data_IF_473875217764
#
_entry.id   IF_473875217764
#
_cell.length_a   1.000
_cell.length_b   1.000
_cell.length_c   1.000
_cell.angle_alpha   90.00
_cell.angle_beta   90.00
_cell.angle_gamma   90.00
#
_symmetry.space_group_name_H-M   'P 1'
#
loop_
_entity.id
_entity.type
_entity.pdbx_description
1 polymer ?
#
# COMPACT_ATOMS: atom_id res chain seq x y z
N UNK A 1 -12.72 -2.01 -3.56
CA UNK A 1 -10.94 -2.43 -4.19
C UNK A 1 -11.31 -3.08 -5.75
N UNK A 2 -10.47 -2.51 -6.24
CA UNK A 2 -10.13 -2.52 -7.40
C UNK A 2 -8.94 -3.00 -7.90
N UNK A 3 -8.75 -4.48 -8.66
CA UNK A 3 -7.53 -4.83 -9.38
C UNK A 3 -7.15 -4.99 -11.01
N UNK A 4 -6.46 -4.38 -11.29
CA UNK A 4 -5.75 -3.89 -12.40
C UNK A 4 -4.11 -4.68 -13.21
N UNK A 5 -3.78 -4.95 -14.33
CA UNK A 5 -3.15 -5.38 -14.43
C UNK A 5 -1.67 -4.04 -14.86
N UNK A 6 -0.81 -4.34 -14.25
CA UNK A 6 0.57 -3.31 -15.15
C UNK A 6 1.82 -4.24 -14.82
N UNK A 7 2.49 -4.14 -16.00
CA UNK A 7 3.57 -4.59 -16.40
C UNK A 7 3.50 -6.14 -16.03
N UNK A 8 2.48 -6.52 -15.74
CA UNK A 8 2.69 -8.52 -15.56
C UNK A 8 2.32 -8.52 -13.94
N UNK A 9 1.97 -7.56 -12.94
CA UNK A 9 2.05 -7.35 -11.72
C UNK A 9 0.22 -6.83 -11.71
N UNK A 10 -0.42 -7.37 -10.46
CA UNK A 10 -1.77 -7.01 -10.20
C UNK A 10 -1.22 -5.66 -9.34
N UNK A 11 -1.97 -4.70 -9.45
CA UNK A 11 -1.80 -3.13 -8.69
C UNK A 11 -3.39 -3.13 -8.27
N UNK A 12 -3.69 -3.10 -7.15
CA UNK A 12 -4.95 -2.35 -6.38
C UNK A 12 -5.12 -0.95 -6.76
N UNK A 13 -6.38 -0.60 -6.43
CA UNK A 13 -7.00 0.84 -6.33
C UNK A 13 -8.08 0.44 -4.95
N UNK A 14 -7.47 1.29 -4.40
CA UNK A 14 -8.39 0.82 -3.15
C UNK A 14 -8.81 2.49 -2.82
N UNK A 15 -10.30 2.87 -2.61
CA UNK A 15 -11.18 3.74 -1.99
C UNK A 15 -11.16 3.74 -0.43
N UNK A 16 -10.18 4.30 0.57
CA UNK A 16 -10.38 4.12 1.84
C UNK A 16 -11.00 4.98 2.60
N UNK A 17 -11.80 4.62 3.43
CA UNK A 17 -12.48 5.05 4.41
C UNK A 17 -11.99 6.03 5.50
N UNK A 18 -12.47 6.86 6.46
CA UNK A 18 -11.43 7.45 7.19
C UNK A 18 -11.17 7.00 8.26
N UNK A 19 -11.60 5.91 8.25
CA UNK A 19 -11.38 5.02 9.66
C UNK A 19 -10.11 4.25 9.17
N UNK A 20 -10.02 3.62 8.29
CA UNK A 20 -8.38 3.31 7.26
C UNK A 20 -7.51 4.53 6.97
N UNK A 21 -7.92 5.75 6.77
CA UNK A 21 -6.76 6.69 6.96
C UNK A 21 -6.39 6.87 8.28
N UNK A 22 -7.30 6.99 9.38
CA UNK A 22 -6.90 6.94 10.80
C UNK A 22 -6.19 5.87 11.17
N UNK A 23 -6.00 4.55 10.83
CA UNK A 23 -5.51 3.35 11.15
C UNK A 23 -4.16 3.63 10.47
N UNK A 24 -3.60 3.93 9.61
CA UNK A 24 -2.54 4.40 9.34
C UNK A 24 -1.89 5.37 10.06
N UNK A 25 -2.26 6.00 10.78
CA UNK A 25 -1.46 6.60 11.60
C UNK A 25 -1.04 6.15 13.02
N UNK A 26 -2.42 5.64 13.36
CA UNK A 26 -2.22 4.62 14.63
C UNK A 26 -1.18 3.51 14.47
N UNK A 27 -0.94 3.44 12.96
CA UNK A 27 0.18 2.17 12.60
C UNK A 27 1.82 3.06 12.31
N UNK A 28 2.18 4.00 12.75
CA UNK A 28 3.25 4.70 12.40
C UNK A 28 4.37 4.45 13.35
N UNK A 29 4.42 3.73 14.29
CA UNK A 29 5.11 3.36 15.47
C UNK A 29 5.55 1.62 14.70
N UNK A 30 4.88 1.39 14.07
CA UNK A 30 4.41 0.13 14.10
C UNK A 30 5.44 -0.18 12.89
N UNK A 31 5.59 0.30 11.98
CA UNK A 31 5.74 -0.05 10.82
C UNK A 31 7.56 -0.04 10.70
N UNK A 32 8.22 -0.54 9.71
CA UNK A 32 9.58 -0.77 9.50
C UNK A 32 10.34 0.74 9.40
N UNK A 33 9.43 1.14 7.99
CA UNK A 33 9.73 2.16 7.21
C UNK A 33 8.78 3.33 6.92
N UNK A 34 8.27 4.17 8.15
CA UNK A 34 7.39 4.70 7.98
C UNK A 34 7.39 6.03 6.83
N UNK A 35 8.94 6.40 6.64
CA UNK A 35 8.64 7.59 5.46
C UNK A 35 9.05 6.95 3.95
N UNK A 36 8.89 5.72 3.41
CA UNK A 36 9.35 4.95 2.47
C UNK A 36 10.71 5.18 2.14
N UNK A 37 11.91 5.69 2.88
CA UNK A 37 13.58 5.60 2.57
C UNK A 37 14.09 4.62 1.82
N UNK A 38 13.17 3.06 1.80
CA UNK A 38 14.04 1.82 1.05
C UNK A 38 12.74 1.63 0.27
N UNK A 39 12.93 1.63 -0.92
CA UNK A 39 12.37 1.31 -1.68
C UNK A 39 12.28 -0.10 -2.50
N UNK A 40 11.59 -0.73 -2.84
CA UNK A 40 11.77 -1.90 -3.27
C UNK A 40 12.24 -1.93 -5.29
N UNK A 41 10.92 -1.60 -5.99
CA UNK A 41 11.68 -2.08 -7.18
C UNK A 41 11.65 -0.73 -7.48
N UNK A 42 10.90 0.32 -7.25
CA UNK A 42 10.65 1.52 -7.58
C UNK A 42 10.47 2.66 -7.03
N UNK A 43 11.67 3.79 -7.22
CA UNK A 43 11.32 4.84 -6.41
C UNK A 43 9.61 5.33 -6.10
N UNK A 44 9.58 6.15 -4.66
CA UNK A 44 8.05 5.95 -4.64
C UNK A 44 7.99 7.98 -5.38
N UNK A 45 6.72 7.50 -6.08
CA UNK A 45 6.90 8.68 -6.70
C UNK A 45 6.78 10.14 -5.27
N UNK A 46 6.90 11.15 -5.72
CA UNK A 46 7.12 12.47 -4.90
C UNK A 46 5.75 12.59 -4.54
N UNK A 47 4.84 12.78 -5.07
CA UNK A 47 3.46 13.00 -4.95
C UNK A 47 2.81 12.34 -3.79
N UNK A 48 3.45 11.32 -3.81
CA UNK A 48 3.30 9.83 -2.63
C UNK A 48 4.04 10.27 -1.41
N UNK A 49 4.69 11.20 -1.46
CA UNK A 49 5.55 10.93 -0.35
C UNK A 49 5.06 11.89 1.15
N UNK A 50 4.41 11.04 1.51
CA UNK A 50 3.49 11.43 2.90
C UNK A 50 3.01 9.86 3.72
N UNK A 51 2.61 10.05 4.89
CA UNK A 51 2.13 8.82 5.45
C UNK A 51 1.20 7.95 4.83
N UNK A 52 0.06 8.72 4.06
CA UNK A 52 -1.01 7.75 3.82
C UNK A 52 -0.24 7.23 2.02
N UNK A 53 0.73 7.46 1.59
CA UNK A 53 1.49 7.18 0.43
C UNK A 53 0.73 7.39 -0.91
N UNK A 54 -0.16 8.22 -0.73
CA UNK A 54 -0.91 8.92 -1.94
C UNK A 54 -0.77 10.18 -2.33
N UNK A 55 -1.50 10.63 -3.67
CA UNK A 55 -1.58 12.35 -3.76
C UNK A 55 -2.68 13.24 -2.55
N UNK A 56 -1.76 14.00 -2.00
CA UNK A 56 -2.60 14.94 -1.04
C UNK A 56 -3.85 14.95 -1.36
N UNK A 57 -4.51 15.70 -2.91
CA UNK A 57 -5.57 16.16 -2.69
C UNK A 57 -6.83 14.67 -2.75
N UNK A 58 -6.29 13.50 -3.21
CA UNK A 58 -6.83 12.46 -2.95
C UNK A 58 -6.64 11.59 -1.89
N UNK A 59 -5.92 11.58 -0.73
CA UNK A 59 -5.46 10.73 0.42
C UNK A 59 -6.12 9.69 0.07
N UNK A 60 -7.52 9.12 0.03
CA UNK A 60 -8.34 8.40 0.33
C UNK A 60 -8.18 7.40 -0.92
N UNK A 61 -7.63 7.68 -1.90
CA UNK A 61 -7.57 6.63 -3.25
C UNK A 61 -5.98 5.98 -3.11
N UNK A 62 -5.81 4.95 -2.81
CA UNK A 62 -4.75 4.20 -2.29
C UNK A 62 -4.63 3.30 -3.50
N UNK A 63 -3.36 3.31 -4.14
CA UNK A 63 -2.71 2.26 -5.63
C UNK A 63 -1.32 2.04 -5.20
N UNK A 64 -1.44 0.48 -5.30
CA UNK A 64 -0.23 0.11 -4.77
C UNK A 64 -0.03 -1.55 -5.61
N UNK A 65 1.47 -1.17 -5.96
CA UNK A 65 1.44 -3.32 -7.02
C UNK A 65 1.34 -3.88 -5.64
N UNK A 66 0.81 -5.10 -6.18
CA UNK A 66 0.10 -6.15 -4.71
C UNK A 66 1.01 -7.11 -4.85
N UNK A 67 2.21 -6.75 -4.92
CA UNK A 67 3.43 -7.75 -4.59
C UNK A 67 4.20 -7.80 -3.38
N UNK A 68 4.02 -9.07 -2.58
CA UNK A 68 5.05 -9.00 -1.31
C UNK A 68 6.09 -8.80 -1.33
N UNK A 69 6.85 -8.00 -1.10
CA UNK A 69 8.09 -7.63 -1.34
C UNK A 69 8.88 -8.44 -0.28
N UNK A 70 9.39 -9.51 -0.17
CA UNK A 70 9.48 -10.56 0.18
C UNK A 70 9.96 -11.43 -0.44
N UNK A 71 8.99 -12.58 -1.09
CA UNK A 71 9.08 -13.09 -2.87
C UNK A 71 8.25 -12.86 -3.86
N UNK A 72 7.67 -12.41 -3.94
CA UNK A 72 6.55 -11.84 -4.63
C UNK A 72 5.33 -12.07 -5.00
N UNK A 73 4.88 -12.72 -3.59
CA UNK A 73 3.14 -13.58 -3.55
C UNK A 73 2.65 -11.88 -3.40
N UNK A 74 0.95 -12.33 -3.63
CA UNK A 74 0.07 -11.50 -3.58
C UNK A 74 -0.58 -11.53 -2.09
N UNK A 75 -0.39 -10.24 -1.27
CA UNK A 75 -0.89 -10.30 -0.50
C UNK A 75 -2.37 -10.16 -0.10
N UNK A 76 -3.05 -10.40 1.34
CA UNK A 76 -4.49 -10.71 1.03
C UNK A 76 -5.36 -9.49 1.60
N UNK A 77 -5.98 -8.84 1.76
CA UNK A 77 -6.69 -7.57 2.20
C UNK A 77 -7.09 -8.46 3.37
N UNK A 78 -6.87 -7.39 4.27
CA UNK A 78 -7.45 -8.06 6.20
C UNK A 78 -8.23 -6.55 6.75
N UNK A 79 -9.09 -5.46 6.11
CA UNK A 79 -9.78 -4.30 6.75
C UNK A 79 -10.33 -4.87 7.65
N UNK A 80 -10.66 -5.84 8.12
CA UNK A 80 -11.29 -5.82 9.43
C UNK A 80 -10.59 -5.74 10.62
N UNK A 81 -10.34 -5.13 11.79
CA UNK A 81 -9.43 -4.70 12.68
C UNK A 81 -9.99 -5.53 13.80
N UNK A 82 -8.97 -5.63 14.86
CA UNK A 82 -9.29 -6.88 15.73
C UNK A 82 -8.51 -8.27 15.12
N UNK A 83 -8.78 -9.30 16.23
CA UNK A 83 -8.32 -10.57 16.23
C UNK A 83 -8.92 -11.45 15.16
N UNK A 84 -8.05 -11.96 14.54
CA UNK A 84 -8.46 -13.09 13.72
C UNK A 84 -6.93 -13.93 13.28
N UNK A 85 -7.08 -15.00 12.56
CA UNK A 85 -6.24 -16.05 12.79
C UNK A 85 -5.08 -15.22 11.54
N UNK A 86 -3.76 -15.35 12.53
CA UNK A 86 -2.41 -15.17 12.29
C UNK A 86 -2.14 -13.65 12.06
N UNK A 87 -3.27 -12.57 12.97
CA UNK A 87 -3.09 -11.35 13.04
C UNK A 87 -2.84 -10.96 14.77
N UNK A 88 -2.67 -9.73 15.06
CA UNK A 88 -2.60 -9.81 15.90
C UNK A 88 -4.01 -9.00 16.65
N UNK A 89 -4.31 -9.23 18.25
CA UNK A 89 -5.82 -8.93 18.65
C UNK A 89 -5.56 -7.44 18.19
N UNK A 90 -4.73 -6.58 18.65
CA UNK A 90 -4.99 -5.10 18.32
C UNK A 90 -4.85 -4.63 16.71
N UNK A 91 -4.66 -5.73 15.81
CA UNK A 91 -4.98 -5.30 13.89
C UNK A 91 -5.26 -4.19 13.70
N UNK A 92 -4.48 -3.12 12.80
CA UNK A 92 -5.27 -2.21 12.83
C UNK A 92 -6.52 -1.96 11.37
N UNK A 93 -6.06 -3.36 10.18
CA UNK A 93 -6.32 -2.89 9.22
C UNK A 93 -5.23 -3.31 7.99
N UNK A 94 -4.90 -3.81 7.37
CA UNK A 94 -4.21 -3.82 6.15
C UNK A 94 -4.05 -5.27 5.26
N UNK A 95 -2.74 -5.41 5.14
CA UNK A 95 -2.78 -6.75 4.57
C UNK A 95 -1.72 -7.66 5.07
N UNK A 96 -2.14 -8.65 4.59
CA UNK A 96 -1.45 -9.95 5.36
C UNK A 96 -1.17 -11.34 3.78
N UNK A 97 0.14 -11.53 3.43
CA UNK A 97 1.18 -12.41 2.69
C UNK A 97 0.76 -13.36 3.05
N UNK A 98 -0.03 -14.10 2.89
CA UNK A 98 -0.11 -15.97 2.82
C UNK A 98 1.00 -16.46 2.92
N UNK A 99 2.39 -16.46 2.28
CA UNK A 99 3.28 -17.22 1.83
C UNK A 99 3.82 -17.52 3.16
N UNK A 100 4.49 -16.74 3.63
CA UNK A 100 5.35 -16.27 5.08
C UNK A 100 5.01 -15.15 6.12
N UNK A 101 3.60 -14.58 6.10
CA UNK A 101 3.36 -14.03 6.84
C UNK A 101 3.43 -12.81 6.97
N UNK A 102 4.33 -11.77 6.34
CA UNK A 102 4.31 -10.62 5.87
C UNK A 102 3.17 -9.93 6.33
N UNK A 103 2.99 -8.50 7.27
CA UNK A 103 1.84 -7.48 7.29
C UNK A 103 2.35 -6.22 6.67
N UNK A 104 1.04 -5.62 6.25
CA UNK A 104 1.21 -4.56 5.93
C UNK A 104 0.40 -3.70 6.06
N UNK A 105 -0.10 -2.16 6.45
CA UNK A 105 -0.48 -1.16 7.28
C UNK A 105 -1.65 -0.62 5.76
N UNK A 106 -2.51 0.22 6.36
CA UNK A 106 -3.34 0.52 4.80
C UNK A 106 -2.86 1.51 3.88
N UNK A 107 -1.59 2.20 4.39
CA UNK A 107 -0.70 2.69 3.22
C UNK A 107 0.31 1.37 2.66
N UNK A 108 -0.07 0.38 3.00
CA UNK A 108 1.10 -0.47 2.38
C UNK A 108 2.37 -0.55 2.66
N UNK A 109 2.52 0.05 4.04
CA UNK A 109 3.77 -0.28 4.87
C UNK A 109 4.10 -1.32 5.54
N UNK A 110 5.17 -1.79 5.34
CA UNK A 110 5.31 -3.34 5.88
C UNK A 110 5.83 -2.84 7.94
N UNK A 111 5.07 -3.88 8.33
CA UNK A 111 5.04 -3.77 9.83
C UNK A 111 6.99 -4.35 10.11
N UNK A 112 6.80 -3.99 11.30
CA UNK A 112 8.44 -4.35 12.16
C UNK A 112 8.13 -6.04 11.90
N UNK A 113 9.68 -6.12 12.57
CA UNK A 113 9.63 -7.69 12.66
C UNK A 113 9.12 -8.79 11.52
N UNK A 114 9.31 -8.21 10.51
CA UNK A 114 8.08 -9.47 9.07
C UNK A 114 9.76 -9.67 8.05
N UNK A 115 9.42 -10.81 7.19
CA UNK A 115 10.14 -11.30 6.67
C UNK A 115 10.59 -10.68 5.07
N UNK A 116 9.13 -9.23 5.03
CA UNK A 116 9.29 -8.55 4.04
C UNK A 116 10.12 -7.56 4.08
N UNK A 117 10.80 -6.97 3.06
CA UNK A 117 12.07 -5.68 4.17
C UNK A 117 11.36 -4.50 3.71
N UNK A 118 10.84 -4.38 2.92
CA UNK A 118 10.06 -2.91 2.30
C UNK A 118 8.76 -2.82 2.36
N UNK A 119 8.30 -1.44 1.90
CA UNK A 119 7.00 -1.50 2.01
C UNK A 119 6.51 -1.95 0.32
N UNK A 120 5.19 -2.14 0.15
CA UNK A 120 4.60 -2.24 -1.29
C UNK A 120 5.08 -1.44 -2.05
N UNK A 121 5.13 -1.27 -3.35
CA UNK A 121 5.62 -0.42 -4.49
C UNK A 121 4.59 0.25 -4.39
N UNK A 122 4.65 1.78 -4.87
CA UNK A 122 3.34 2.48 -5.32
C UNK A 122 4.12 3.10 -6.74
N UNK A 123 3.34 2.76 -7.89
CA UNK A 123 3.54 2.83 -9.36
C UNK A 123 2.66 4.67 -9.45
N UNK A 124 4.16 5.04 -10.49
CA UNK A 124 3.22 6.14 -10.99
C UNK A 124 1.83 6.50 -11.62
N UNK A 125 1.22 7.13 -11.19
CA UNK A 125 -0.18 7.29 -11.79
C UNK A 125 -0.99 9.01 -11.57
N UNK A 126 -2.00 8.95 -12.19
CA UNK A 126 -2.47 10.67 -12.26
C UNK A 126 -3.98 10.38 -12.86
N UNK A 127 -4.52 11.20 -12.26
CA UNK A 127 -6.10 11.28 -12.44
C UNK A 127 -6.47 12.16 -13.67
N UNK A 128 -7.12 11.50 -14.65
CA UNK A 128 -7.13 12.17 -15.63
C UNK A 128 -8.81 12.87 -15.96
N UNK A 129 -9.58 12.59 -14.92
CA UNK A 129 -11.00 12.90 -14.82
C UNK A 129 -11.57 12.72 -13.32
N UNK A 130 -13.01 13.52 -12.66
CA UNK A 130 -13.05 13.19 -11.76
C UNK A 130 -12.97 11.72 -11.33
N UNK A 131 -13.36 10.86 -12.00
CA UNK A 131 -13.98 9.49 -12.37
C UNK A 131 -12.95 8.59 -12.79
N UNK A 132 -11.52 9.31 -13.01
CA UNK A 132 -10.39 8.74 -14.39
C UNK A 132 -9.30 8.53 -13.44
N UNK A 133 -8.89 7.38 -13.72
CA UNK A 133 -7.29 7.07 -13.20
C UNK A 133 -6.50 6.20 -14.32
N UNK A 134 -5.18 6.92 -14.39
CA UNK A 134 -4.41 6.01 -15.29
C UNK A 134 -3.09 5.73 -14.31
N UNK A 135 -2.77 4.60 -14.64
CA UNK A 135 -1.41 4.08 -14.20
C UNK A 135 -0.70 3.57 -14.80
N UNK A 136 1.07 3.99 -14.13
CA UNK A 136 2.03 4.00 -15.24
C UNK A 136 2.22 5.02 -15.96
N UNK A 137 1.51 6.08 -15.68
CA UNK A 137 1.53 7.61 -16.62
C UNK A 137 1.68 8.50 -15.21
N UNK A 138 2.30 9.61 -15.34
CA UNK A 138 2.10 10.77 -14.70
C UNK A 138 2.21 11.98 -15.16
N UNK A 139 2.08 13.37 -14.37
CA UNK A 139 2.82 14.38 -15.05
C UNK A 139 4.14 14.48 -15.64
N UNK A 140 5.03 13.38 -15.17
CA UNK A 140 6.49 13.57 -15.70
C UNK A 140 5.90 12.54 -17.58
N UNK A 141 5.43 12.16 -17.55
CA UNK A 141 5.24 10.77 -18.65
C UNK A 141 4.97 9.34 -17.91
N UNK A 142 5.06 8.41 -19.02
CA UNK A 142 5.08 7.29 -18.85
C UNK A 142 6.59 6.60 -17.84
N UNK A 143 6.29 5.87 -17.30
CA UNK A 143 7.18 5.08 -16.41
C UNK A 143 7.87 3.45 -17.51
#
# INVERSE_FOLDING_TARGET
MKTVAWRGKPVWIINRTEKMLADVQKADNEVADPHSKNPFSMPLPEYCNNEFRSRTDHKNIFVAVAVCTHLGCTPTPRFQEGAQPNLPDDWPGGFLCPCHGSTYDMAGRVFKNKPAPQNLDIPPYMFTSANGLVIGKDEKGEA
#
